data_IF_569048285705
#
_entry.id   IF_569048285705
#
_cell.length_a   1.000
_cell.length_b   1.000
_cell.length_c   1.000
_cell.angle_alpha   90.00
_cell.angle_beta   90.00
_cell.angle_gamma   90.00
#
_symmetry.space_group_name_H-M   'P 1'
#
loop_
_entity.id
_entity.type
_entity.pdbx_description
1 polymer ?
#
# COMPACT_ATOMS: atom_id res chain seq x y z
N UNK A 1 -32.76 31.51 45.63
CA UNK A 1 -31.63 30.14 45.83
C UNK A 1 -30.27 30.45 46.24
N UNK A 2 -29.67 30.73 47.39
CA UNK A 2 -28.34 30.70 47.55
C UNK A 2 -27.64 29.27 46.56
N UNK A 3 -26.77 29.60 45.55
CA UNK A 3 -25.68 28.00 45.68
C UNK A 3 -24.96 27.74 46.71
N UNK A 4 -24.97 26.94 46.79
CA UNK A 4 -24.21 26.78 48.38
C UNK A 4 -22.45 26.60 47.83
N UNK A 5 -21.97 27.55 48.38
CA UNK A 5 -20.28 28.05 48.24
C UNK A 5 -19.82 26.13 48.59
N UNK A 6 -19.79 25.32 47.71
CA UNK A 6 -19.49 23.94 47.69
C UNK A 6 -17.56 24.15 47.07
N UNK A 7 -17.25 23.56 48.77
CA UNK A 7 -15.57 23.55 48.23
C UNK A 7 -15.33 22.65 46.69
N UNK A 8 -14.23 22.78 46.12
CA UNK A 8 -13.92 22.13 44.81
C UNK A 8 -13.86 20.14 45.49
N UNK A 9 -13.23 19.99 46.00
CA UNK A 9 -13.60 18.47 46.61
C UNK A 9 -15.27 18.12 46.78
N UNK A 10 -16.30 18.97 47.08
CA UNK A 10 -17.47 18.75 47.46
C UNK A 10 -18.08 18.26 45.68
N UNK A 11 -17.52 19.36 44.65
CA UNK A 11 -18.37 19.43 43.61
C UNK A 11 -17.37 18.27 42.87
N UNK A 12 -16.30 17.59 42.97
CA UNK A 12 -16.13 16.54 42.43
C UNK A 12 -16.77 15.14 42.96
N UNK A 13 -16.54 14.98 44.61
CA UNK A 13 -17.45 14.03 44.91
C UNK A 13 -19.08 13.98 44.15
N UNK A 14 -19.45 15.35 44.86
CA UNK A 14 -21.47 14.82 44.10
C UNK A 14 -21.73 14.40 42.57
N UNK A 15 -20.23 15.28 41.50
CA UNK A 15 -20.35 14.90 40.00
C UNK A 15 -19.58 13.61 40.22
N UNK A 16 -19.61 12.98 40.99
CA UNK A 16 -17.96 11.09 40.24
C UNK A 16 -19.09 10.79 39.09
N UNK A 17 -20.42 10.38 39.43
CA UNK A 17 -20.66 9.55 37.97
C UNK A 17 -20.45 9.84 37.09
N UNK A 18 -20.76 11.59 36.98
CA UNK A 18 -21.06 12.04 35.69
C UNK A 18 -19.32 12.12 34.71
N UNK A 19 -18.54 12.55 36.28
CA UNK A 19 -16.67 12.97 35.37
C UNK A 19 -16.43 11.55 35.23
N UNK A 20 -16.97 10.02 35.62
CA UNK A 20 -16.36 8.72 35.13
C UNK A 20 -17.05 8.64 33.96
N UNK A 21 -18.60 8.96 33.91
CA UNK A 21 -18.68 8.81 32.51
C UNK A 21 -18.34 9.34 31.42
N UNK A 22 -18.08 11.05 31.50
CA UNK A 22 -17.07 11.33 31.04
C UNK A 22 -15.77 10.92 30.29
N UNK A 23 -15.45 10.50 31.78
CA UNK A 23 -13.66 9.93 31.09
C UNK A 23 -14.24 8.35 30.43
N UNK A 24 -15.00 7.77 30.37
CA UNK A 24 -15.40 7.00 29.66
C UNK A 24 -16.01 7.29 28.36
N UNK A 25 -16.47 7.76 28.42
CA UNK A 25 -17.12 8.40 26.50
C UNK A 25 -15.94 9.01 26.38
N UNK A 26 -14.94 9.61 26.90
CA UNK A 26 -13.44 10.14 26.02
C UNK A 26 -12.98 9.27 25.80
N UNK A 27 -12.31 8.17 26.65
CA UNK A 27 -11.45 7.14 26.43
C UNK A 27 -12.38 5.82 25.31
N UNK A 28 -13.75 5.79 24.94
CA UNK A 28 -14.00 5.12 23.96
C UNK A 28 -14.25 5.90 22.87
N UNK A 29 -14.49 6.89 22.68
CA UNK A 29 -14.56 7.18 21.74
C UNK A 29 -12.91 7.93 20.36
N UNK A 30 -11.55 8.16 21.77
CA UNK A 30 -10.57 8.57 20.96
C UNK A 30 -10.05 6.37 20.86
N UNK A 31 -10.61 5.50 21.33
CA UNK A 31 -10.17 4.21 20.62
C UNK A 31 -10.75 3.64 20.26
N UNK A 32 -12.34 3.69 19.47
CA UNK A 32 -13.00 3.80 18.87
C UNK A 32 -12.40 4.47 17.12
N UNK A 33 -11.91 5.94 17.63
CA UNK A 33 -11.81 6.73 16.36
C UNK A 33 -9.99 6.00 15.67
N UNK A 34 -9.11 6.11 16.70
CA UNK A 34 -7.84 5.26 16.30
C UNK A 34 -8.02 3.67 16.20
N UNK A 35 -8.78 2.98 16.14
CA UNK A 35 -9.08 1.79 15.66
C UNK A 35 -9.23 1.76 14.10
N UNK A 36 -10.71 3.20 14.14
CA UNK A 36 -11.21 3.16 12.56
C UNK A 36 -9.97 3.42 11.50
N UNK A 37 -9.02 4.47 12.01
CA UNK A 37 -7.96 4.74 10.81
C UNK A 37 -7.46 4.02 10.93
N UNK A 38 -7.08 2.81 11.80
CA UNK A 38 -5.48 1.77 11.23
C UNK A 38 -6.43 0.88 10.32
N UNK A 39 -8.02 1.04 10.46
CA UNK A 39 -8.75 0.34 9.77
C UNK A 39 -8.61 0.00 8.41
N UNK A 40 -9.00 1.53 8.11
CA UNK A 40 -8.98 2.39 6.66
C UNK A 40 -7.80 2.46 5.81
N UNK A 41 -6.41 2.70 6.80
CA UNK A 41 -5.23 2.88 6.69
C UNK A 41 -4.73 1.04 5.78
N UNK A 42 -5.10 0.42 6.32
CA UNK A 42 -5.08 -1.17 6.44
C UNK A 42 -6.00 -1.63 5.16
N UNK A 43 -7.18 -1.16 4.89
CA UNK A 43 -8.00 -1.63 3.78
C UNK A 43 -7.24 -0.50 2.57
N UNK A 44 -7.20 0.22 2.77
CA UNK A 44 -6.67 1.57 1.46
C UNK A 44 -4.88 0.53 0.93
N UNK A 45 -4.52 0.19 2.15
CA UNK A 45 -2.85 -0.59 1.35
C UNK A 45 -3.20 -1.38 1.00
N UNK A 46 -4.12 -2.94 1.46
CA UNK A 46 -5.09 -3.98 0.89
C UNK A 46 -5.26 -3.28 -0.56
N UNK A 47 -6.08 -3.07 -0.97
CA UNK A 47 -6.90 -2.40 -2.18
C UNK A 47 -5.49 -2.04 -3.09
N UNK A 48 -4.62 -1.22 -2.78
CA UNK A 48 -3.37 -0.84 -3.73
C UNK A 48 -2.54 -1.89 -4.14
N UNK A 49 -2.27 -2.77 -2.72
CA UNK A 49 -1.50 -3.83 -3.25
C UNK A 49 -1.72 -4.54 -4.09
N UNK A 50 -3.09 -5.52 -4.18
CA UNK A 50 -4.01 -6.37 -4.96
C UNK A 50 -4.04 -5.55 -6.14
N UNK A 51 -4.06 -3.91 -6.36
CA UNK A 51 -4.34 -3.75 -7.90
C UNK A 51 -2.92 -3.97 -8.44
N UNK A 52 -2.00 -3.75 -7.88
CA UNK A 52 -0.31 -3.98 -8.17
C UNK A 52 0.03 -4.67 -8.44
N UNK A 53 -0.41 -5.67 -7.64
CA UNK A 53 0.15 -7.73 -8.13
C UNK A 53 -0.82 -7.97 -9.53
N UNK A 54 -2.10 -7.37 -9.56
CA UNK A 54 -2.57 -7.78 -10.68
C UNK A 54 -1.57 -7.01 -12.22
N UNK A 55 -0.77 -5.79 -12.00
CA UNK A 55 -0.55 -4.79 -13.02
C UNK A 55 0.87 -5.84 -13.07
N UNK A 56 1.85 -6.16 -12.06
CA UNK A 56 2.83 -6.77 -12.27
C UNK A 56 2.63 -8.17 -12.76
N UNK A 57 1.48 -8.98 -12.72
CA UNK A 57 1.20 -10.22 -13.67
C UNK A 57 0.53 -9.63 -14.89
N UNK A 58 0.33 -8.37 -15.35
CA UNK A 58 0.00 -8.08 -16.89
C UNK A 58 1.20 -7.63 -17.19
N UNK A 59 2.04 -6.93 -16.42
CA UNK A 59 3.27 -6.72 -17.34
C UNK A 59 4.18 -8.21 -17.13
N UNK A 60 4.37 -8.63 -16.07
CA UNK A 60 4.90 -10.18 -16.68
C UNK A 60 4.50 -11.32 -17.74
N UNK A 61 3.41 -11.00 -18.04
CA UNK A 61 3.21 -11.68 -19.84
C UNK A 61 3.00 -10.95 -20.75
N UNK A 62 3.38 -9.41 -20.84
CA UNK A 62 3.67 -8.53 -21.64
C UNK A 62 5.36 -9.03 -21.89
N UNK A 63 6.03 -8.77 -21.33
CA UNK A 63 7.31 -9.20 -21.42
C UNK A 63 7.38 -10.59 -21.89
N UNK A 64 6.44 -12.05 -21.55
CA UNK A 64 6.44 -12.91 -22.10
C UNK A 64 6.56 -13.06 -23.54
N UNK A 65 5.30 -12.67 -23.71
CA UNK A 65 5.14 -12.22 -25.35
C UNK A 65 5.99 -11.33 -25.97
N UNK A 66 6.84 -10.75 -25.78
CA UNK A 66 8.07 -9.79 -26.23
C UNK A 66 8.63 -10.63 -26.29
N UNK A 67 9.32 -11.49 -25.57
CA UNK A 67 10.97 -12.43 -25.60
C UNK A 67 10.39 -13.14 -25.94
N UNK A 68 9.71 -14.36 -25.57
CA UNK A 68 9.32 -15.69 -25.44
C UNK A 68 8.41 -16.63 -26.72
N UNK A 69 7.10 -15.46 -26.51
CA UNK A 69 6.02 -15.82 -27.63
C UNK A 69 6.35 -14.93 -29.46
N UNK A 70 7.37 -13.94 -29.24
CA UNK A 70 7.88 -13.00 -30.70
C UNK A 70 5.98 -12.27 -30.86
N UNK A 71 4.82 -12.24 -29.76
CA UNK A 71 3.62 -11.21 -30.00
C UNK A 71 4.06 -10.11 -29.61
N UNK A 72 4.71 -9.27 -31.20
CA UNK A 72 4.98 -7.77 -31.01
C UNK A 72 3.56 -6.89 -30.69
N UNK A 73 2.29 -7.39 -30.95
CA UNK A 73 1.41 -6.73 -30.17
C UNK A 73 0.84 -6.39 -28.72
N UNK A 74 0.93 -7.83 -28.57
CA UNK A 74 0.79 -7.95 -27.03
C UNK A 74 2.16 -7.69 -26.11
N UNK A 75 3.25 -7.46 -26.87
CA UNK A 75 4.17 -7.75 -25.95
C UNK A 75 4.98 -6.23 -26.28
N UNK A 76 4.10 -5.16 -26.54
CA UNK A 76 4.38 -3.99 -26.99
C UNK A 76 5.15 -2.99 -25.71
N UNK A 77 6.29 -2.47 -25.75
CA UNK A 77 7.33 -1.93 -24.93
C UNK A 77 6.36 -0.78 -24.52
N UNK A 78 5.54 0.06 -25.42
CA UNK A 78 4.81 1.17 -24.73
C UNK A 78 3.93 1.43 -23.76
N UNK A 79 3.09 -0.26 -23.68
CA UNK A 79 2.23 -1.34 -22.87
C UNK A 79 2.89 -1.16 -21.53
N UNK A 80 4.28 -1.73 -21.68
CA UNK A 80 5.22 -1.77 -20.61
C UNK A 80 5.37 -0.83 -19.71
N UNK A 81 5.62 0.30 -20.42
CA UNK A 81 5.91 1.73 -19.61
C UNK A 81 4.53 2.08 -18.87
N UNK A 82 3.37 1.86 -19.45
CA UNK A 82 2.08 1.96 -18.85
C UNK A 82 1.69 1.31 -17.90
N UNK A 83 2.30 -0.16 -17.88
CA UNK A 83 1.99 -0.66 -16.33
C UNK A 83 3.28 -0.50 -15.18
N UNK A 84 4.74 -0.27 -15.69
CA UNK A 84 5.45 0.20 -14.54
C UNK A 84 4.90 1.56 -13.77
N UNK A 85 4.71 2.52 -14.40
CA UNK A 85 4.25 3.31 -14.45
C UNK A 85 3.11 3.29 -13.30
N UNK A 86 1.97 2.56 -13.35
CA UNK A 86 0.64 2.09 -12.86
C UNK A 86 1.15 1.48 -11.76
N UNK A 87 2.24 0.43 -11.58
CA UNK A 87 3.08 -0.11 -10.24
C UNK A 87 3.19 0.49 -9.54
N UNK A 88 4.73 1.70 -9.86
CA UNK A 88 4.85 2.77 -9.04
C UNK A 88 3.58 3.81 -8.51
N UNK A 89 3.03 4.46 -9.31
CA UNK A 89 1.99 4.84 -8.52
C UNK A 89 0.99 3.97 -7.52
N UNK A 90 0.83 3.23 -7.90
CA UNK A 90 0.08 1.82 -6.63
C UNK A 90 0.70 2.23 -5.52
N UNK A 91 2.34 1.71 -5.87
CA UNK A 91 2.71 1.67 -4.61
C UNK A 91 3.90 2.52 -4.11
N UNK A 92 3.46 3.76 -4.41
CA UNK A 92 3.75 5.22 -3.90
C UNK A 92 2.59 5.29 -2.43
N UNK A 93 1.49 4.44 -2.45
CA UNK A 93 0.42 4.33 -1.40
C UNK A 93 1.36 3.38 -0.13
N UNK A 94 2.10 2.54 -0.87
CA UNK A 94 2.37 1.44 0.82
C UNK A 94 3.64 1.84 1.36
N UNK A 95 3.84 1.18 2.59
CA UNK A 95 5.11 1.28 3.03
C UNK A 95 6.23 0.61 2.28
N UNK A 96 8.00 1.04 2.76
CA UNK A 96 8.96 0.06 1.99
C UNK A 96 8.59 -1.14 2.89
N UNK A 97 9.16 -2.34 1.97
CA UNK A 97 10.12 -1.99 0.89
C UNK A 97 9.20 -2.46 -0.38
N UNK A 98 8.13 -1.79 -0.28
CA UNK A 98 7.16 -2.37 -1.81
C UNK A 98 7.41 -0.94 -2.22
N UNK A 99 7.60 -0.08 -2.07
CA UNK A 99 7.36 1.39 -2.54
C UNK A 99 8.90 1.38 -3.29
N UNK A 100 9.69 0.73 -2.51
CA UNK A 100 11.43 1.14 -3.06
C UNK A 100 11.43 0.22 -4.51
N UNK A 101 11.25 -1.37 -3.92
CA UNK A 101 11.25 -2.04 -5.18
C UNK A 101 10.18 -1.84 -6.42
N UNK A 102 9.18 -1.16 -6.36
CA UNK A 102 8.65 -0.57 -7.54
C UNK A 102 8.88 0.49 -8.09
N UNK A 103 10.09 2.01 -7.42
CA UNK A 103 11.30 2.48 -8.18
C UNK A 103 11.93 1.46 -8.29
N UNK A 104 12.92 0.60 -8.21
CA UNK A 104 13.89 0.20 -9.02
C UNK A 104 13.22 -0.67 -9.89
N UNK A 105 12.08 -1.43 -9.98
CA UNK A 105 11.13 -1.72 -11.36
C UNK A 105 10.94 -1.08 -12.27
N UNK A 106 10.64 0.50 -12.25
CA UNK A 106 10.94 1.55 -13.04
C UNK A 106 12.48 1.86 -13.91
N UNK A 107 13.56 1.90 -12.75
CA UNK A 107 14.68 2.37 -13.07
C UNK A 107 14.99 0.86 -14.16
N UNK A 108 15.07 -0.52 -13.41
CA UNK A 108 15.33 -1.59 -14.14
C UNK A 108 14.60 -2.03 -15.80
N UNK A 109 13.32 -1.40 -15.98
CA UNK A 109 12.43 -1.57 -17.19
C UNK A 109 13.02 -0.38 -17.87
N UNK A 110 13.43 0.89 -17.91
CA UNK A 110 14.52 1.81 -18.04
C UNK A 110 15.23 1.51 -19.03
N UNK A 111 16.05 0.46 -18.16
CA UNK A 111 17.39 0.21 -18.53
C UNK A 111 17.43 -1.05 -19.77
N UNK A 112 16.58 -1.62 -19.43
CA UNK A 112 16.38 -2.79 -20.69
C UNK A 112 14.82 -2.77 -21.40
N UNK A 113 14.16 -2.38 -21.52
CA UNK A 113 13.05 -2.24 -22.16
C UNK A 113 13.41 -2.54 -23.77
N UNK A 114 14.63 -1.80 -24.12
CA UNK A 114 15.07 -1.98 -25.63
C UNK A 114 15.45 -2.98 -26.00
N UNK A 115 16.00 -4.01 -25.03
CA UNK A 115 16.59 -4.76 -25.37
C UNK A 115 15.43 -6.36 -25.48
N UNK A 116 14.10 -6.27 -24.17
CA UNK A 116 13.44 -6.97 -24.29
C UNK A 116 13.08 -8.03 -25.14
N UNK A 117 12.88 -7.51 -26.45
CA UNK A 117 12.94 -8.37 -27.97
C UNK A 117 14.03 -9.50 -27.98
N UNK A 118 15.38 -8.94 -27.84
CA UNK A 118 16.23 -10.06 -28.25
C UNK A 118 17.44 -9.71 -27.38
N UNK A 119 17.57 -9.94 -26.13
CA UNK A 119 18.62 -10.19 -25.20
C UNK A 119 17.68 -10.70 -24.10
N UNK A 120 18.23 -11.64 -23.63
CA UNK A 120 18.00 -12.41 -22.24
C UNK A 120 18.06 -11.71 -20.94
N UNK A 121 19.23 -11.55 -21.09
CA UNK A 121 19.80 -10.32 -19.72
C UNK A 121 18.52 -9.47 -19.32
N UNK A 122 18.32 -8.84 -20.44
CA UNK A 122 17.33 -7.26 -19.94
C UNK A 122 16.19 -8.33 -20.17
N UNK A 123 15.34 -9.19 -20.75
CA UNK A 123 14.36 -10.38 -19.84
C UNK A 123 14.43 -10.72 -18.49
N UNK A 124 15.67 -11.21 -18.27
CA UNK A 124 15.71 -11.75 -17.19
C UNK A 124 15.78 -10.98 -15.96
N UNK A 125 16.62 -9.36 -16.15
CA UNK A 125 16.43 -8.37 -15.04
C UNK A 125 15.16 -7.86 -14.44
N UNK A 126 14.53 -7.32 -15.95
CA UNK A 126 12.78 -7.21 -15.47
C UNK A 126 12.26 -8.04 -15.29
N UNK A 127 11.85 -9.76 -15.24
CA UNK A 127 11.79 -10.66 -14.76
C UNK A 127 11.43 -10.48 -13.04
N UNK A 128 13.17 -10.65 -13.04
CA UNK A 128 14.16 -10.11 -11.19
C UNK A 128 13.33 -9.70 -10.96
N UNK A 129 12.77 -8.10 -11.49
CA UNK A 129 12.39 -7.05 -10.85
C UNK A 129 10.93 -7.13 -10.70
N UNK A 130 10.29 -7.80 -11.32
CA UNK A 130 8.98 -8.05 -11.24
C UNK A 130 8.82 -8.86 -9.90
N UNK A 131 9.38 -10.06 -10.11
CA UNK A 131 9.45 -10.76 -8.77
C UNK A 131 9.80 -9.56 -7.45
N UNK A 132 10.75 -9.32 -7.54
CA UNK A 132 11.08 -8.14 -6.35
C UNK A 132 9.92 -7.48 -5.51
N UNK A 133 9.80 -7.17 -6.72
CA UNK A 133 8.68 -5.99 -6.06
C UNK A 133 7.35 -6.89 -5.87
N UNK A 134 6.63 -7.87 -6.36
CA UNK A 134 5.62 -8.87 -6.40
C UNK A 134 5.81 -9.75 -4.96
N UNK A 135 7.41 -10.08 -4.54
CA UNK A 135 7.37 -10.52 -3.42
C UNK A 135 7.20 -9.55 -1.72
N UNK A 136 7.83 -7.92 -2.12
CA UNK A 136 8.00 -7.29 -1.32
C UNK A 136 6.64 -6.96 -1.04
N UNK A 137 5.83 -6.78 -2.29
CA UNK A 137 4.09 -6.91 -2.01
C UNK A 137 3.19 -7.27 -1.23
N UNK A 138 3.48 -9.06 -1.35
CA UNK A 138 3.08 -10.26 -0.59
C UNK A 138 3.69 -10.03 0.72
N UNK A 139 4.80 -9.59 1.05
CA UNK A 139 5.33 -9.71 2.64
C UNK A 139 4.24 -8.32 3.53
N UNK A 140 4.26 -7.59 2.51
CA UNK A 140 3.16 -6.08 3.05
C UNK A 140 1.58 -6.92 3.67
N UNK A 141 1.15 -7.45 2.21
CA UNK A 141 -0.16 -7.66 2.86
C UNK A 141 0.03 -8.93 3.60
N UNK A 142 0.80 -9.57 4.38
CA UNK A 142 0.47 -10.97 5.10
C UNK A 142 1.05 -10.07 6.58
N UNK A 143 1.15 -8.27 6.44
CA UNK A 143 1.27 -7.64 7.84
C UNK A 143 0.60 -7.03 8.26
N UNK A 144 -0.22 -6.54 7.04
CA UNK A 144 -1.78 -5.93 7.37
C UNK A 144 -2.18 -6.40 8.18
N UNK A 145 -3.29 -6.10 9.57
CA UNK A 145 -3.71 -6.65 10.64
C UNK A 145 -5.32 -6.11 10.59
#
# INVERSE_FOLDING_TARGET
MKSPNLSIPEQVRRNFVALVSLVIAVSSLSYTSWRHEQTEENHNSRTAAFEALLKLGELQQLVFHRHYDQELDKGNPRTGWAYVLTIQDLSSLLPPPATESASELVETWGDHWQGLGSNQTSADAIIGAIDNTRNNTLVLLRSLK
#
